data_IF_925498930631
#
_entry.id   IF_925498930631
#
_cell.length_a   1.000
_cell.length_b   1.000
_cell.length_c   1.000
_cell.angle_alpha   90.00
_cell.angle_beta   90.00
_cell.angle_gamma   90.00
#
_symmetry.space_group_name_H-M   'P 1'
#
loop_
_entity.id
_entity.type
_entity.pdbx_description
1 polymer ?
#
# COMPACT_ATOMS: atom_id res chain seq x y z
N UNK A 1 41.35 -58.55 -24.53
CA UNK A 1 43.04 -58.07 -24.64
C UNK A 1 43.29 -57.10 -25.53
N UNK A 2 43.81 -55.97 -25.15
CA UNK A 2 44.78 -55.05 -26.14
C UNK A 2 43.57 -54.43 -27.80
N UNK A 3 43.34 -53.25 -27.69
CA UNK A 3 44.47 -52.24 -27.91
C UNK A 3 45.42 -52.08 -29.13
N UNK A 4 45.13 -50.72 -29.77
CA UNK A 4 46.01 -50.14 -30.54
C UNK A 4 45.66 -50.42 -31.86
N UNK A 5 45.29 -48.91 -32.34
CA UNK A 5 46.52 -48.38 -33.10
C UNK A 5 47.04 -48.72 -34.39
N UNK A 6 47.36 -47.93 -35.94
CA UNK A 6 47.29 -47.04 -36.08
C UNK A 6 47.62 -46.84 -37.61
N UNK A 7 47.61 -45.90 -38.31
CA UNK A 7 47.96 -45.75 -39.81
C UNK A 7 47.15 -45.53 -40.93
N UNK A 8 46.32 -44.68 -41.42
CA UNK A 8 46.68 -43.10 -41.76
C UNK A 8 47.96 -43.60 -42.97
N UNK A 9 47.05 -43.26 -44.42
CA UNK A 9 47.83 -42.60 -45.72
C UNK A 9 47.25 -41.58 -46.12
N UNK A 10 47.27 -40.08 -46.40
CA UNK A 10 46.90 -39.46 -46.50
C UNK A 10 46.64 -38.82 -48.17
N UNK A 11 45.79 -38.32 -48.71
CA UNK A 11 45.69 -38.00 -50.18
C UNK A 11 44.74 -36.71 -50.22
N UNK A 12 45.69 -35.44 -50.40
CA UNK A 12 45.19 -34.41 -50.76
C UNK A 12 44.24 -33.39 -50.91
N UNK A 13 44.09 -32.37 -50.09
CA UNK A 13 43.74 -30.93 -49.92
C UNK A 13 43.46 -30.37 -51.20
N UNK A 14 42.32 -29.55 -50.74
CA UNK A 14 41.91 -28.81 -52.10
C UNK A 14 41.20 -27.86 -51.06
N UNK A 15 41.27 -26.52 -50.83
CA UNK A 15 40.92 -25.67 -49.93
C UNK A 15 40.16 -24.98 -49.97
N UNK A 16 38.79 -25.51 -49.87
CA UNK A 16 37.65 -24.38 -50.33
C UNK A 16 37.40 -23.43 -48.27
N UNK A 17 36.76 -22.45 -48.08
CA UNK A 17 35.87 -22.29 -46.94
C UNK A 17 35.34 -22.79 -46.53
N UNK A 18 35.75 -23.39 -44.93
CA UNK A 18 34.92 -24.61 -44.38
C UNK A 18 33.90 -24.01 -43.77
N UNK A 19 32.29 -24.67 -44.58
CA UNK A 19 31.42 -25.19 -43.79
C UNK A 19 31.40 -26.04 -42.74
N UNK A 20 31.07 -25.85 -41.37
CA UNK A 20 31.05 -26.76 -40.61
C UNK A 20 29.66 -27.97 -40.98
N UNK A 21 30.03 -28.93 -41.59
CA UNK A 21 29.06 -29.91 -41.63
C UNK A 21 28.80 -29.96 -39.74
N UNK A 22 27.54 -29.73 -38.82
CA UNK A 22 27.73 -30.28 -38.15
C UNK A 22 26.70 -31.29 -37.81
N UNK A 23 26.85 -32.57 -38.26
CA UNK A 23 26.25 -33.73 -37.48
C UNK A 23 26.32 -33.95 -36.28
N UNK A 24 25.41 -33.22 -35.27
CA UNK A 24 24.89 -33.67 -34.19
C UNK A 24 23.66 -32.94 -34.18
N UNK A 25 22.01 -33.39 -34.96
CA UNK A 25 21.11 -32.97 -34.25
C UNK A 25 20.69 -33.43 -32.84
N UNK A 26 21.02 -33.29 -31.91
CA UNK A 26 21.54 -33.32 -30.67
C UNK A 26 19.44 -32.27 -30.66
N UNK A 27 18.35 -33.11 -30.77
CA UNK A 27 17.06 -32.48 -30.69
C UNK A 27 17.32 -31.67 -29.30
N UNK A 28 17.37 -30.05 -29.53
CA UNK A 28 17.21 -29.38 -28.24
C UNK A 28 15.98 -29.82 -27.44
N UNK A 29 16.11 -30.21 -26.46
CA UNK A 29 15.13 -30.51 -25.10
C UNK A 29 13.92 -29.22 -25.97
N UNK A 30 13.08 -29.82 -26.30
CA UNK A 30 12.12 -28.72 -26.68
C UNK A 30 11.48 -28.24 -24.88
N UNK A 31 11.88 -27.21 -24.58
CA UNK A 31 11.39 -26.44 -23.58
C UNK A 31 9.87 -26.40 -23.82
N UNK A 32 9.45 -27.20 -23.05
CA UNK A 32 8.09 -27.46 -22.49
C UNK A 32 7.67 -26.24 -22.06
N UNK A 33 7.15 -25.34 -22.63
CA UNK A 33 6.41 -24.21 -21.74
C UNK A 33 5.38 -24.92 -21.17
N UNK A 34 5.57 -24.79 -19.85
CA UNK A 34 4.94 -25.55 -18.92
C UNK A 34 3.60 -25.18 -18.68
N UNK A 35 2.68 -25.41 -19.59
CA UNK A 35 1.44 -24.51 -19.79
C UNK A 35 0.01 -25.77 -18.87
N UNK A 36 1.15 -26.44 -18.00
CA UNK A 36 0.24 -27.13 -17.38
C UNK A 36 0.36 -27.09 -15.97
N UNK A 37 1.85 -26.16 -15.65
CA UNK A 37 1.94 -25.77 -14.41
C UNK A 37 1.42 -24.61 -13.93
N UNK A 38 0.20 -23.94 -13.33
CA UNK A 38 -0.21 -23.11 -12.67
C UNK A 38 0.66 -22.76 -11.10
N UNK A 39 1.56 -22.05 -11.40
CA UNK A 39 2.50 -21.62 -10.24
C UNK A 39 1.62 -20.56 -9.50
N UNK A 40 0.55 -20.25 -9.65
CA UNK A 40 -0.40 -18.83 -8.81
C UNK A 40 -1.19 -19.91 -7.65
N UNK A 41 -2.21 -20.85 -8.48
CA UNK A 41 -3.21 -21.54 -7.62
C UNK A 41 -2.74 -21.75 -6.31
N UNK A 42 -1.68 -22.51 -6.13
CA UNK A 42 -1.62 -22.88 -4.65
C UNK A 42 -1.35 -21.27 -3.96
N UNK A 43 -0.79 -20.15 -4.67
CA UNK A 43 -1.04 -19.02 -3.86
C UNK A 43 -2.28 -18.68 -3.49
N UNK A 44 -3.17 -18.46 -4.44
CA UNK A 44 -4.75 -18.10 -4.44
C UNK A 44 -5.25 -18.70 -3.52
N UNK A 45 -5.05 -19.95 -3.26
CA UNK A 45 -5.57 -20.73 -2.12
C UNK A 45 -5.40 -20.17 -0.87
N UNK A 46 -3.88 -20.49 -0.91
CA UNK A 46 -3.18 -19.31 0.60
C UNK A 46 -3.94 -18.04 0.85
N UNK A 47 -4.32 -17.42 0.10
CA UNK A 47 -4.85 -16.43 0.21
C UNK A 47 -5.93 -15.94 0.50
N UNK A 48 -6.79 -17.11 -0.13
CA UNK A 48 -8.44 -16.98 0.05
C UNK A 48 -8.10 -17.38 1.49
N UNK A 49 -6.99 -18.72 2.03
CA UNK A 49 -7.51 -19.16 3.35
C UNK A 49 -6.82 -17.85 4.34
N UNK A 50 -5.94 -17.05 3.99
CA UNK A 50 -5.62 -15.84 4.65
C UNK A 50 -6.89 -14.95 4.95
N UNK A 51 -7.53 -14.81 3.69
CA UNK A 51 -8.70 -14.03 4.02
C UNK A 51 -9.74 -14.23 4.92
N UNK A 52 -9.82 -15.77 4.68
CA UNK A 52 -10.82 -16.18 5.58
C UNK A 52 -10.27 -16.01 6.91
N UNK A 53 -8.88 -16.57 7.54
CA UNK A 53 -8.66 -16.42 8.97
C UNK A 53 -8.77 -15.16 9.27
N UNK A 54 -8.43 -13.90 8.49
CA UNK A 54 -8.45 -12.73 8.61
C UNK A 54 -9.77 -12.58 8.76
N UNK A 55 -11.07 -12.92 8.09
CA UNK A 55 -12.26 -12.23 8.69
C UNK A 55 -12.37 -12.84 9.92
N UNK A 56 -12.23 -14.14 10.58
CA UNK A 56 -12.61 -14.43 11.77
C UNK A 56 -11.77 -13.32 13.07
N UNK A 57 -10.48 -13.45 12.36
CA UNK A 57 -8.95 -12.63 13.12
C UNK A 57 -9.81 -10.84 13.31
N UNK A 58 -10.63 -10.22 12.38
CA UNK A 58 -11.53 -9.25 11.97
C UNK A 58 -12.90 -9.40 12.90
N UNK A 59 -13.61 -10.23 12.89
CA UNK A 59 -14.89 -10.20 14.08
C UNK A 59 -14.36 -10.50 15.33
N UNK A 60 -13.20 -11.24 15.63
CA UNK A 60 -12.59 -10.87 17.23
C UNK A 60 -12.47 -9.42 17.46
N UNK A 61 -11.43 -9.03 16.68
CA UNK A 61 -11.38 -7.54 17.00
C UNK A 61 -12.39 -6.78 16.86
N UNK A 62 -13.19 -6.82 16.42
CA UNK A 62 -14.71 -6.19 16.17
C UNK A 62 -15.25 -6.23 17.64
N UNK A 63 -15.53 -7.85 18.32
CA UNK A 63 -15.90 -7.93 19.40
C UNK A 63 -15.31 -7.50 20.30
N UNK A 64 -14.01 -7.50 20.30
CA UNK A 64 -12.99 -7.12 21.83
C UNK A 64 -13.01 -5.92 22.02
N UNK A 65 -13.45 -4.90 20.60
CA UNK A 65 -13.35 -3.47 20.67
C UNK A 65 -15.13 -2.96 21.03
N UNK A 66 -15.41 -3.78 20.46
CA UNK A 66 -17.24 -3.13 20.92
C UNK A 66 -17.33 -3.65 22.20
N UNK A 67 -16.42 -4.56 22.51
CA UNK A 67 -16.51 -4.87 24.49
C UNK A 67 -15.79 -3.93 25.04
N UNK A 68 -14.83 -3.36 24.31
CA UNK A 68 -13.77 -2.03 25.25
C UNK A 68 -14.97 -1.16 25.07
N UNK A 69 -15.60 -0.67 23.66
CA UNK A 69 -16.67 0.43 24.01
C UNK A 69 -17.39 0.63 25.23
N UNK A 70 -18.03 -0.77 25.63
CA UNK A 70 -18.80 -0.98 26.54
C UNK A 70 -18.02 -1.00 28.08
N UNK A 71 -16.68 -0.94 27.99
CA UNK A 71 -15.94 -1.31 29.37
C UNK A 71 -15.55 0.40 29.59
N UNK A 72 -15.02 1.72 28.84
CA UNK A 72 -14.14 2.32 29.42
C UNK A 72 -15.01 4.16 28.76
N UNK A 73 -15.81 4.63 30.20
CA UNK A 73 -15.82 6.06 30.08
C UNK A 73 -14.98 7.01 29.91
N UNK A 74 -14.32 8.13 29.31
CA UNK A 74 -13.09 8.50 28.94
C UNK A 74 -12.23 8.14 28.16
N UNK A 75 -11.49 6.89 27.93
CA UNK A 75 -10.81 6.46 27.09
C UNK A 75 -11.23 6.15 25.99
N UNK A 76 -12.39 5.79 25.37
CA UNK A 76 -13.22 6.17 24.06
C UNK A 76 -13.02 7.50 23.43
N UNK A 77 -13.24 8.49 24.16
CA UNK A 77 -13.06 10.15 23.29
C UNK A 77 -11.65 10.33 22.89
N UNK A 78 -10.57 10.21 24.21
CA UNK A 78 -9.11 9.65 23.33
C UNK A 78 -9.08 9.01 22.03
N UNK A 79 -9.33 7.98 21.93
CA UNK A 79 -9.45 6.98 20.81
C UNK A 79 -9.65 7.40 19.96
N UNK A 80 -10.72 8.19 19.66
CA UNK A 80 -11.84 8.22 18.87
C UNK A 80 -11.80 9.59 18.14
N UNK A 81 -10.87 10.57 18.89
CA UNK A 81 -10.89 11.60 18.34
C UNK A 81 -12.47 12.62 18.81
N UNK A 82 -13.29 11.87 19.19
CA UNK A 82 -14.27 12.48 19.22
C UNK A 82 -14.80 13.77 20.35
N UNK A 83 -14.95 15.10 19.81
CA UNK A 83 -15.07 16.28 20.57
C UNK A 83 -13.48 16.46 20.41
N UNK A 84 -12.37 16.19 20.04
CA UNK A 84 -11.17 17.20 19.29
C UNK A 84 -11.41 18.05 18.85
N UNK A 85 -11.14 19.50 19.17
CA UNK A 85 -10.76 20.38 18.17
C UNK A 85 -9.45 20.86 17.90
N UNK A 86 -9.60 20.38 16.31
CA UNK A 86 -8.06 19.89 16.18
C UNK A 86 -7.51 21.46 15.41
N UNK A 87 -9.09 22.83 15.90
CA UNK A 87 -7.93 23.93 15.76
C UNK A 87 -7.10 24.76 16.56
N UNK A 88 -7.30 24.08 17.80
CA UNK A 88 -6.88 24.46 18.93
C UNK A 88 -5.54 23.58 19.15
N UNK A 89 -4.43 24.40 20.00
CA UNK A 89 -3.19 23.60 20.29
C UNK A 89 -3.09 22.44 21.05
N UNK A 90 -3.91 21.79 21.54
CA UNK A 90 -3.94 21.04 22.30
C UNK A 90 -4.60 19.99 21.13
N UNK A 91 -5.46 20.09 20.81
CA UNK A 91 -6.27 19.18 19.46
C UNK A 91 -5.24 18.97 18.39
N UNK A 92 -4.32 19.51 17.83
CA UNK A 92 -3.29 19.84 16.76
C UNK A 92 -2.27 19.03 17.41
N UNK A 93 -1.64 19.16 18.56
CA UNK A 93 -0.76 18.26 19.05
C UNK A 93 -1.28 16.73 19.31
N UNK A 94 -2.81 16.69 19.59
CA UNK A 94 -3.28 15.44 19.92
C UNK A 94 -3.28 14.66 18.21
N UNK A 95 -3.58 15.24 17.21
CA UNK A 95 -4.16 14.81 15.88
C UNK A 95 -2.49 14.38 15.28
N UNK A 96 -1.24 15.48 15.68
CA UNK A 96 -0.04 15.12 15.25
C UNK A 96 0.58 13.65 15.41
N UNK A 97 0.11 12.86 16.44
CA UNK A 97 0.47 11.49 17.31
C UNK A 97 -0.02 10.81 16.78
N UNK A 98 -0.81 11.00 15.35
CA UNK A 98 -1.75 10.04 14.27
C UNK A 98 -1.49 10.26 12.98
N UNK A 99 -1.11 11.96 12.88
CA UNK A 99 -1.30 12.54 11.24
C UNK A 99 0.39 12.90 11.31
N UNK A 100 0.90 12.32 9.69
CA UNK A 100 1.94 13.28 9.31
C UNK A 100 1.37 14.65 8.72
N UNK A 101 2.18 15.01 8.35
CA UNK A 101 2.36 16.94 8.08
C UNK A 101 1.01 16.94 7.27
N UNK A 102 1.50 16.51 6.21
CA UNK A 102 0.24 16.87 5.14
C UNK A 102 -1.23 16.64 5.62
N UNK A 103 -1.37 15.52 6.05
CA UNK A 103 -2.97 15.20 6.62
C UNK A 103 -3.57 15.85 7.44
N UNK A 104 -2.08 16.20 8.55
CA UNK A 104 -2.40 17.15 9.50
C UNK A 104 -2.69 18.61 9.25
N UNK A 105 -2.41 19.14 8.14
CA UNK A 105 -2.83 20.64 7.66
C UNK A 105 -3.88 20.22 6.82
N UNK A 106 -4.51 19.71 6.01
CA UNK A 106 -5.70 19.51 5.52
C UNK A 106 -6.56 19.66 5.58
N UNK A 107 -6.72 18.61 7.31
CA UNK A 107 -7.50 18.47 8.61
C UNK A 107 -7.40 19.96 9.22
N UNK A 108 -6.46 20.36 9.64
CA UNK A 108 -6.53 22.04 10.19
C UNK A 108 -7.21 23.00 9.31
N UNK A 109 -6.81 22.76 8.16
CA UNK A 109 -7.23 23.95 7.41
C UNK A 109 -9.21 23.51 6.99
N UNK A 110 -9.67 22.39 6.83
CA UNK A 110 -11.06 21.95 7.31
C UNK A 110 -11.53 22.48 8.56
N UNK A 111 -10.82 22.42 9.35
CA UNK A 111 -11.15 23.07 10.47
C UNK A 111 -11.58 24.48 11.03
N UNK A 112 -11.00 25.39 10.46
CA UNK A 112 -10.75 26.85 9.58
C UNK A 112 -10.07 27.14 11.01
N UNK A 113 -8.58 26.19 10.58
CA UNK A 113 -7.72 26.83 11.52
C UNK A 113 -7.21 28.26 10.49
N UNK A 114 -6.30 29.09 11.69
CA UNK A 114 -5.65 30.50 10.88
C UNK A 114 -4.26 30.13 10.76
N UNK A 115 -3.75 30.05 10.00
CA UNK A 115 -2.45 29.47 9.62
C UNK A 115 -1.45 30.75 9.75
N UNK A 116 -1.79 32.23 9.73
CA UNK A 116 -0.87 33.44 9.92
C UNK A 116 -0.05 33.35 8.78
N UNK A 117 -0.15 32.63 7.32
CA UNK A 117 1.05 32.63 6.05
C UNK A 117 0.23 33.21 5.28
N UNK A 118 -0.65 34.03 5.35
CA UNK A 118 -1.02 34.70 4.03
C UNK A 118 -2.05 33.48 3.10
N UNK A 119 -2.21 32.46 4.04
CA UNK A 119 -3.90 31.14 3.83
C UNK A 119 -4.87 32.13 4.31
N UNK A 120 -6.29 32.46 3.82
CA UNK A 120 -7.30 32.92 4.22
C UNK A 120 -7.89 31.49 5.20
N UNK A 121 -8.11 31.90 6.43
CA UNK A 121 -9.36 30.96 7.09
C UNK A 121 -10.29 30.72 6.85
N UNK A 122 -10.92 29.56 6.43
CA UNK A 122 -12.66 29.32 5.91
C UNK A 122 -12.74 29.23 7.11
N UNK A 123 -14.91 28.81 7.11
CA UNK A 123 -15.23 28.59 7.95
C UNK A 123 -15.36 27.21 8.04
N UNK A 124 -15.53 26.44 9.48
CA UNK A 124 -15.05 25.38 9.46
C UNK A 124 -16.54 23.71 8.68
N UNK A 125 -15.92 23.08 8.44
CA UNK A 125 -16.64 22.48 7.47
C UNK A 125 -17.37 21.02 8.07
N UNK A 126 -17.87 21.50 9.56
CA UNK A 126 -18.75 20.74 10.11
C UNK A 126 -18.56 19.14 9.88
N UNK A 127 -19.53 19.01 8.94
CA UNK A 127 -19.40 17.40 8.39
C UNK A 127 -18.10 16.61 8.15
N UNK A 128 -16.92 17.20 7.45
CA UNK A 128 -16.36 16.60 6.92
C UNK A 128 -14.98 16.92 8.21
N UNK A 129 -14.54 18.03 8.41
CA UNK A 129 -13.67 18.19 9.72
C UNK A 129 -13.86 17.12 10.88
N UNK A 130 -15.06 16.81 11.14
CA UNK A 130 -15.29 16.12 12.52
C UNK A 130 -15.34 14.29 12.23
N UNK A 131 -15.75 14.57 10.45
CA UNK A 131 -15.92 12.93 10.51
C UNK A 131 -13.63 12.35 10.15
N UNK A 132 -13.17 13.42 9.23
CA UNK A 132 -11.55 13.49 9.28
C UNK A 132 -11.08 13.05 10.49
N UNK A 133 -11.51 13.77 11.44
CA UNK A 133 -11.25 13.82 12.59
C UNK A 133 -10.76 12.91 13.49
N UNK A 134 -12.22 12.25 13.61
CA UNK A 134 -12.76 10.62 13.64
C UNK A 134 -11.50 9.82 12.95
N UNK A 135 -11.43 9.73 11.58
CA UNK A 135 -10.86 8.99 11.12
C UNK A 135 -8.96 9.34 11.15
N UNK A 136 -8.47 10.54 11.39
CA UNK A 136 -7.36 10.50 12.38
C UNK A 136 -6.91 9.96 13.65
N UNK A 137 -8.14 9.01 13.83
CA UNK A 137 -7.87 8.42 15.46
C UNK A 137 -6.92 7.24 15.33
N UNK A 138 -6.42 7.26 16.76
CA UNK A 138 -5.38 6.11 17.10
C UNK A 138 -6.15 4.56 16.70
N UNK A 139 -7.43 4.68 17.11
CA UNK A 139 -8.35 3.53 17.02
C UNK A 139 -8.36 3.18 15.38
N UNK A 140 -8.63 3.95 14.57
CA UNK A 140 -8.72 4.03 13.39
C UNK A 140 -7.25 3.63 12.62
N UNK A 141 -6.53 3.69 13.28
CA UNK A 141 -4.89 3.28 12.76
C UNK A 141 -4.62 1.62 13.02
N UNK A 142 -5.08 1.45 14.56
CA UNK A 142 -5.11 -0.08 14.70
C UNK A 142 -6.15 -0.72 14.21
N UNK A 143 -7.29 0.02 13.51
CA UNK A 143 -8.43 -0.81 13.28
C UNK A 143 -7.57 -1.34 11.48
N UNK A 144 -6.66 -0.18 10.99
CA UNK A 144 -6.07 -0.06 9.59
C UNK A 144 -4.89 -1.08 10.32
N UNK A 145 -4.42 -1.41 10.98
CA UNK A 145 -2.90 -2.06 11.54
C UNK A 145 -3.36 -3.58 11.07
N UNK A 146 -4.84 -3.70 11.21
CA UNK A 146 -5.07 -5.10 11.74
C UNK A 146 -5.61 -5.42 9.97
N UNK A 147 -6.46 -5.01 9.46
CA UNK A 147 -6.98 -5.49 8.23
C UNK A 147 -5.91 -5.08 7.17
N UNK A 148 -4.55 -4.49 7.20
CA UNK A 148 -3.60 -4.21 6.50
C UNK A 148 -2.87 -5.65 5.62
N UNK A 149 -2.90 -6.53 6.78
CA UNK A 149 -1.60 -8.02 6.44
C UNK A 149 -3.01 -9.09 5.79
N UNK A 150 -4.50 -8.40 6.06
CA UNK A 150 -5.00 -9.34 5.21
C UNK A 150 -5.25 -8.74 3.73
N UNK A 151 -5.24 -7.51 3.78
CA UNK A 151 -5.90 -6.99 2.38
C UNK A 151 -4.51 -6.90 1.35
N UNK A 152 -3.54 -6.57 2.28
CA UNK A 152 -2.07 -6.17 1.06
C UNK A 152 -2.13 -7.06 0.53
N UNK A 153 -1.91 -8.36 0.40
CA UNK A 153 -1.18 -9.40 -0.14
C UNK A 153 -1.81 -9.53 -1.76
N UNK A 154 -3.33 -9.27 -1.21
CA UNK A 154 -4.04 -9.47 -2.28
C UNK A 154 -4.08 -8.46 -3.38
N UNK A 155 -3.96 -7.18 -2.88
CA UNK A 155 -3.26 -5.73 -3.41
C UNK A 155 -2.03 -5.83 -4.11
N UNK A 156 -1.24 -6.45 -3.64
CA UNK A 156 -0.09 -6.72 -4.31
C UNK A 156 0.19 -8.05 -5.24
N UNK A 157 -0.94 -8.77 -4.82
CA UNK A 157 -1.32 -9.97 -6.19
C UNK A 157 -1.82 -9.01 -7.60
N UNK A 158 -2.36 -7.94 -7.31
CA UNK A 158 -3.34 -7.47 -8.55
C UNK A 158 -2.27 -6.49 -9.19
N UNK A 159 -1.48 -5.77 -8.09
CA UNK A 159 -0.18 -5.34 -8.62
C UNK A 159 0.70 -5.76 -9.55
N UNK A 160 0.84 -6.97 -8.85
CA UNK A 160 1.78 -7.96 -9.24
C UNK A 160 1.42 -8.07 -11.02
N UNK A 161 0.47 -8.68 -11.02
CA UNK A 161 -0.52 -9.29 -12.19
C UNK A 161 -0.31 -7.66 -13.56
N UNK A 162 -1.21 -6.59 -12.56
CA UNK A 162 -0.48 -5.04 -13.46
C UNK A 162 0.81 -5.07 -14.12
N UNK A 163 1.92 -5.26 -13.30
CA UNK A 163 3.02 -5.18 -13.57
C UNK A 163 3.80 -6.46 -15.03
N UNK A 164 3.12 -7.72 -14.47
CA UNK A 164 3.00 -8.72 -15.76
C UNK A 164 2.37 -8.42 -17.02
N UNK A 165 1.20 -8.16 -17.07
CA UNK A 165 0.43 -7.10 -18.09
C UNK A 165 1.17 -6.73 -19.19
N UNK A 166 1.79 -5.30 -18.25
CA UNK A 166 2.26 -4.07 -18.52
C UNK A 166 3.40 -4.58 -19.31
N UNK A 167 4.14 -5.23 -18.74
CA UNK A 167 5.55 -5.42 -19.34
C UNK A 167 5.30 -6.33 -20.72
N UNK A 168 4.47 -7.02 -20.33
CA UNK A 168 4.16 -8.47 -21.69
C UNK A 168 3.60 -7.14 -22.97
N UNK A 169 2.88 -6.20 -22.76
CA UNK A 169 2.22 -5.53 -23.81
C UNK A 169 3.46 -4.86 -24.15
N UNK A 170 4.09 -3.74 -23.56
CA UNK A 170 5.07 -3.49 -23.44
C UNK A 170 6.45 -3.87 -24.30
N UNK A 171 6.69 -5.25 -24.50
CA UNK A 171 7.44 -6.24 -25.20
C UNK A 171 8.57 -6.68 -24.23
N UNK A 172 8.44 -6.21 -23.01
CA UNK A 172 9.80 -6.65 -22.33
C UNK A 172 9.60 -7.84 -21.26
N UNK A 173 9.62 -8.93 -21.77
CA UNK A 173 9.34 -10.21 -21.44
C UNK A 173 10.38 -11.03 -20.69
N UNK A 174 11.60 -10.21 -20.65
CA UNK A 174 12.70 -10.29 -19.47
C UNK A 174 11.88 -9.87 -18.19
N UNK A 175 11.80 -8.44 -18.21
CA UNK A 175 10.80 -7.91 -16.80
C UNK A 175 9.49 -8.76 -16.46
N UNK A 176 8.78 -9.09 -17.41
CA UNK A 176 7.45 -9.94 -17.14
C UNK A 176 7.90 -11.00 -16.46
N UNK A 177 8.57 -11.75 -16.71
CA UNK A 177 9.15 -13.12 -16.37
C UNK A 177 9.95 -12.92 -14.73
N UNK A 178 10.71 -11.60 -14.61
CA UNK A 178 11.08 -11.01 -13.37
C UNK A 178 9.83 -11.05 -12.71
N UNK A 179 9.21 -10.19 -12.78
CA UNK A 179 7.64 -10.25 -12.07
C UNK A 179 7.11 -11.49 -11.34
N UNK A 180 6.86 -12.04 -12.57
CA UNK A 180 6.62 -13.60 -12.34
C UNK A 180 6.99 -14.12 -11.22
N UNK A 181 8.32 -14.44 -11.44
CA UNK A 181 8.85 -14.78 -9.95
C UNK A 181 8.98 -14.13 -8.90
N UNK A 182 9.08 -12.81 -8.78
CA UNK A 182 8.75 -11.77 -7.68
C UNK A 182 7.79 -12.01 -6.85
N UNK A 183 6.39 -12.37 -7.83
CA UNK A 183 5.12 -12.18 -7.32
C UNK A 183 4.81 -12.76 -5.92
N UNK A 184 5.27 -14.22 -5.46
CA UNK A 184 5.58 -14.34 -4.51
C UNK A 184 6.25 -13.67 -3.15
N UNK A 185 7.17 -13.76 -3.30
CA UNK A 185 7.88 -12.14 -2.87
C UNK A 185 7.22 -11.48 -2.24
N UNK A 186 7.06 -10.60 -3.60
CA UNK A 186 6.46 -9.49 -3.07
C UNK A 186 4.86 -9.42 -2.18
N UNK A 187 3.26 -10.46 -2.44
CA UNK A 187 2.83 -10.64 -1.59
C UNK A 187 3.27 -11.24 -0.38
N UNK A 188 4.18 -11.69 0.44
CA UNK A 188 4.66 -12.03 1.31
C UNK A 188 4.85 -10.97 1.68
N UNK A 189 6.10 -10.36 1.03
CA UNK A 189 6.57 -8.68 1.67
C UNK A 189 5.41 -7.93 2.16
N UNK A 190 4.32 -7.79 1.27
CA UNK A 190 2.98 -6.84 1.49
C UNK A 190 2.09 -7.44 3.06
N UNK A 191 2.51 -8.81 3.20
CA UNK A 191 1.54 -8.92 4.75
C UNK A 191 2.64 -8.02 5.55
N UNK A 192 4.26 -8.35 5.80
CA UNK A 192 4.82 -7.48 6.73
C UNK A 192 4.99 -5.90 6.58
N UNK A 193 5.31 -5.48 4.87
CA UNK A 193 5.42 -4.18 4.62
C UNK A 193 4.11 -3.42 3.92
N UNK A 194 3.02 -3.55 3.79
CA UNK A 194 2.12 -3.34 3.18
C UNK A 194 1.82 -3.42 1.64
N UNK A 195 0.64 -2.48 1.43
CA UNK A 195 0.80 -2.39 -0.42
C UNK A 195 0.03 -1.12 -0.53
N UNK A 196 0.29 -0.50 -1.84
CA UNK A 196 -0.73 0.25 -1.98
C UNK A 196 -1.63 0.20 -3.42
N UNK A 197 -2.67 0.28 -3.24
CA UNK A 197 -3.85 0.30 -4.03
C UNK A 197 -3.99 2.00 -4.82
N UNK A 198 -3.53 2.47 -6.05
CA UNK A 198 -3.76 3.30 -6.89
C UNK A 198 -4.96 2.99 -7.29
N UNK A 199 -6.00 4.19 -7.16
CA UNK A 199 -7.44 4.82 -7.52
C UNK A 199 -7.26 5.81 -8.30
N UNK A 200 -6.09 6.29 -9.28
CA UNK A 200 -6.06 7.59 -10.16
C UNK A 200 -7.31 6.92 -10.98
N UNK A 201 -7.42 5.55 -11.74
CA UNK A 201 -8.69 5.43 -12.77
C UNK A 201 -9.50 6.03 -11.94
N UNK A 202 -10.32 6.09 -10.78
CA UNK A 202 -11.30 6.46 -10.61
C UNK A 202 -11.63 8.30 -10.21
N UNK A 203 -10.14 8.39 -10.28
CA UNK A 203 -10.41 10.12 -9.89
C UNK A 203 -11.56 11.14 -10.73
N UNK A 204 -11.20 10.58 -12.02
CA UNK A 204 -12.56 11.49 -12.72
C UNK A 204 -14.02 10.73 -12.07
N UNK A 205 -14.09 9.92 -12.20
CA UNK A 205 -15.63 9.34 -11.49
C UNK A 205 -15.58 10.07 -10.41
N UNK A 206 -14.56 10.52 -9.18
CA UNK A 206 -14.86 10.91 -8.24
C UNK A 206 -15.31 12.19 -8.24
N UNK A 207 -14.64 13.07 -9.20
CA UNK A 207 -14.70 14.33 -9.31
C UNK A 207 -16.19 15.11 -9.63
N UNK A 208 -16.50 13.58 -9.90
CA UNK A 208 -18.15 14.06 -10.61
C UNK A 208 -19.11 13.47 -9.57
N UNK A 209 -18.56 12.13 -9.17
CA UNK A 209 -19.85 11.98 -8.16
C UNK A 209 -19.68 13.04 -6.79
N UNK A 210 -18.83 13.75 -6.35
CA UNK A 210 -18.42 14.59 -5.32
C UNK A 210 -18.61 15.84 -5.71
N UNK A 211 -19.13 16.40 -7.20
CA UNK A 211 -19.29 17.76 -7.63
C UNK A 211 -18.24 18.67 -6.96
N UNK A 212 -17.12 18.41 -7.42
CA UNK A 212 -15.85 19.21 -6.55
C UNK A 212 -16.05 20.08 -7.36
N UNK A 213 -16.16 21.55 -6.71
CA UNK A 213 -16.08 22.86 -7.13
C UNK A 213 -15.56 23.12 -8.50
N UNK A 214 -15.99 23.91 -9.05
CA UNK A 214 -15.02 24.85 -10.12
C UNK A 214 -14.10 25.19 -10.12
N UNK A 215 -12.80 25.32 -10.62
CA UNK A 215 -11.51 25.25 -9.96
C UNK A 215 -10.40 24.63 -9.38
N UNK A 216 -11.30 23.16 -8.87
CA UNK A 216 -10.90 22.20 -7.98
C UNK A 216 -10.68 20.63 -8.98
N UNK A 217 -9.65 19.92 -8.42
CA UNK A 217 -10.03 18.69 -8.80
C UNK A 217 -9.40 17.71 -8.03
N UNK A 218 -9.97 16.28 -7.94
CA UNK A 218 -9.32 15.42 -7.53
C UNK A 218 -8.28 14.85 -8.74
N UNK A 219 -7.03 15.02 -8.32
CA UNK A 219 -5.78 14.36 -9.62
C UNK A 219 -5.91 13.35 -9.33
N UNK A 220 -5.56 12.53 -8.17
CA UNK A 220 -5.24 11.17 -8.30
C UNK A 220 -5.98 10.93 -6.32
N UNK A 221 -6.03 9.57 -6.73
CA UNK A 221 -6.38 9.01 -5.20
C UNK A 221 -5.67 7.72 -4.83
N UNK A 222 -5.39 7.30 -3.64
CA UNK A 222 -4.63 6.00 -3.51
C UNK A 222 -4.93 5.60 -2.13
N UNK A 223 -5.08 4.58 -1.94
CA UNK A 223 -4.90 3.39 -0.27
C UNK A 223 -3.78 2.99 -0.07
N UNK A 224 -3.06 3.36 1.41
CA UNK A 224 -1.62 2.65 1.77
C UNK A 224 -2.65 1.97 2.62
N UNK A 225 -2.66 0.67 2.68
CA UNK A 225 -2.72 -0.93 3.27
C UNK A 225 -1.76 -1.11 4.31
N UNK A 226 -1.25 -0.91 5.15
CA UNK A 226 -0.27 -1.20 5.82
C UNK A 226 0.11 -2.67 6.52
N UNK A 227 1.48 -3.30 6.09
CA UNK A 227 1.54 -4.72 6.64
C UNK A 227 1.93 -4.69 8.41
N UNK A 228 2.16 -6.14 8.95
CA UNK A 228 2.08 -5.96 10.20
C UNK A 228 3.45 -4.98 10.69
N UNK A 229 4.35 -4.84 10.09
CA UNK A 229 5.67 -3.86 10.13
C UNK A 229 5.73 -2.75 10.27
N UNK A 230 4.85 -2.29 9.27
CA UNK A 230 4.49 -0.85 8.53
C UNK A 230 4.41 0.33 9.91
N UNK A 231 5.75 0.84 9.88
CA UNK A 231 5.78 2.41 10.93
C UNK A 231 4.92 3.01 11.33
N UNK A 232 4.82 3.40 9.33
CA UNK A 232 3.53 4.97 9.46
C UNK A 232 4.34 6.11 9.72
N UNK A 233 3.86 7.05 9.46
CA UNK A 233 4.40 8.37 9.61
C UNK A 233 3.36 9.45 10.68
N UNK A 234 4.11 10.18 11.21
CA UNK A 234 3.20 10.98 12.08
C UNK A 234 4.49 12.33 12.18
N UNK A 235 3.11 13.38 12.22
CA UNK A 235 4.48 14.92 13.00
C UNK A 235 4.91 15.04 13.93
N UNK A 236 4.54 14.05 14.89
CA UNK A 236 5.22 14.09 16.01
C UNK A 236 6.01 13.39 16.48
N UNK A 237 6.52 12.40 14.77
CA UNK A 237 7.76 11.68 14.74
C UNK A 237 8.04 10.37 15.37
N UNK A 238 7.37 10.03 15.95
CA UNK A 238 6.90 8.39 16.17
C UNK A 238 6.46 7.33 15.34
N UNK A 239 6.10 6.15 16.03
CA UNK A 239 5.74 4.72 15.03
C UNK A 239 3.98 5.40 15.04
N UNK A 240 3.22 5.10 14.07
CA UNK A 240 1.74 5.38 14.22
C UNK A 240 1.11 5.82 13.01
N UNK A 241 -0.46 6.16 12.87
CA UNK A 241 -0.70 6.12 11.89
C UNK A 241 -2.13 6.44 12.34
N UNK A 242 -3.16 6.64 11.08
CA UNK A 242 -4.79 6.20 11.41
C UNK A 242 -5.33 6.01 9.47
N UNK A 243 -6.42 5.44 9.80
CA UNK A 243 -7.49 5.31 8.63
C UNK A 243 -6.96 6.78 7.46
N UNK A 244 -6.72 8.09 8.17
CA UNK A 244 -6.90 9.26 7.48
C UNK A 244 -5.46 9.59 6.78
N UNK A 245 -4.41 9.35 7.50
CA UNK A 245 -2.80 8.53 7.02
C UNK A 245 -2.87 7.79 6.05
N UNK A 246 -3.57 6.61 5.70
CA UNK A 246 -3.72 6.12 4.62
C UNK A 246 -4.01 6.15 3.45
N UNK A 247 -5.24 7.54 3.81
CA UNK A 247 -5.28 8.10 2.51
C UNK A 247 -4.53 9.34 1.29
N UNK A 248 -4.05 8.54 0.24
CA UNK A 248 -3.24 9.25 -0.64
C UNK A 248 -3.95 10.27 -1.37
N UNK A 249 -4.08 11.85 -1.45
CA UNK A 249 -4.80 12.81 -2.15
C UNK A 249 -4.15 13.44 -3.08
N UNK A 250 -4.19 13.86 -4.30
CA UNK A 250 -4.02 14.64 -4.99
C UNK A 250 -4.65 16.14 -5.10
N UNK A 251 -5.09 17.22 -4.80
CA UNK A 251 -5.97 17.78 -4.74
C UNK A 251 -5.30 19.08 -5.97
N UNK A 252 -6.03 19.69 -6.58
CA UNK A 252 -6.05 20.57 -7.14
C UNK A 252 -6.94 21.41 -6.80
N UNK A 253 -6.34 22.66 -5.87
CA UNK A 253 -7.28 23.60 -5.72
C UNK A 253 -6.92 25.04 -5.93
N UNK A 254 -8.27 25.68 -6.50
CA UNK A 254 -7.96 27.19 -6.66
C UNK A 254 -7.45 27.82 -5.96
N UNK A 255 -6.64 28.84 -5.97
CA UNK A 255 -6.05 29.54 -5.27
C UNK A 255 -4.74 29.32 -4.72
N UNK A 256 -4.34 27.96 -4.20
CA UNK A 256 -3.22 27.28 -3.91
C UNK A 256 -1.74 27.63 -4.77
N UNK A 257 -1.70 27.82 -6.36
CA UNK A 257 -0.65 28.30 -7.09
C UNK A 257 -0.06 26.48 -7.38
N UNK A 258 -0.42 25.61 -6.84
CA UNK A 258 0.22 24.43 -6.98
C UNK A 258 -0.41 22.91 -6.42
N UNK A 259 -0.58 22.44 -6.53
CA UNK A 259 -1.35 21.13 -6.11
C UNK A 259 -1.53 21.01 -4.73
N UNK A 260 -2.37 20.74 -3.56
CA UNK A 260 -2.19 20.12 -2.95
C UNK A 260 -1.87 18.24 -2.40
N UNK A 261 -0.82 18.21 -2.24
CA UNK A 261 -0.32 16.79 -2.06
C UNK A 261 -0.31 16.12 -0.87
N UNK A 262 -1.18 15.33 -0.54
CA UNK A 262 -0.62 13.76 0.86
C UNK A 262 -0.74 13.02 0.40
N UNK A 263 0.78 12.35 0.32
CA UNK A 263 0.81 10.89 0.05
C UNK A 263 0.64 9.98 1.38
N UNK A 264 -0.17 9.03 0.72
CA UNK A 264 -0.74 7.84 1.85
C UNK A 264 0.12 7.41 2.63
N UNK A 265 0.42 7.09 3.72
CA UNK A 265 1.02 6.63 4.87
C UNK A 265 0.12 5.20 5.57
N UNK A 266 1.01 4.46 5.20
CA UNK A 266 -0.03 3.14 5.87
C UNK A 266 0.45 3.24 7.32
N UNK A 267 -0.06 2.45 8.26
CA UNK A 267 0.45 1.71 9.49
C UNK A 267 -0.42 0.47 10.09
N UNK A 268 0.43 -0.29 10.27
CA UNK A 268 0.80 -1.63 10.50
C UNK A 268 0.41 -1.87 12.11
N UNK A 269 0.36 -2.85 12.61
CA UNK A 269 -0.61 -3.64 13.70
C UNK A 269 0.37 -2.78 14.65
N UNK A 270 1.52 -3.30 15.02
CA UNK A 270 2.53 -3.00 15.82
C UNK A 270 2.57 -1.92 16.10
N UNK A 271 3.11 -1.31 15.31
CA UNK A 271 3.39 0.46 14.88
C UNK A 271 1.73 1.38 15.66
N UNK A 272 0.27 0.84 15.34
CA UNK A 272 -0.92 1.44 16.20
C UNK A 272 -0.84 1.09 16.97
N UNK A 273 -0.40 -0.46 17.37
CA UNK A 273 -0.55 -0.48 18.93
C UNK A 273 0.39 -0.04 19.96
N UNK A 274 1.64 0.31 19.53
CA UNK A 274 2.51 0.88 20.04
C UNK A 274 2.06 2.43 20.12
N UNK A 275 1.79 3.40 19.04
CA UNK A 275 1.07 4.45 19.06
C UNK A 275 0.07 4.59 20.11
N UNK A 276 -0.85 3.52 20.16
CA UNK A 276 -2.12 3.68 20.87
C UNK A 276 -1.46 3.90 22.52
N UNK A 277 -0.75 2.99 22.84
CA UNK A 277 -0.10 2.78 24.35
C UNK A 277 0.95 3.90 24.62
N UNK A 278 1.89 4.29 24.21
CA UNK A 278 2.61 5.52 24.53
C UNK A 278 1.29 6.75 24.32
N UNK A 279 0.17 7.34 23.74
CA UNK A 279 -0.10 7.74 23.61
C UNK A 279 -1.58 7.86 24.83
N UNK A 280 -1.41 7.02 25.29
CA UNK A 280 -2.16 6.44 26.72
C UNK A 280 -1.50 6.78 28.07
N UNK A 281 -0.40 6.64 27.95
CA UNK A 281 1.01 6.69 28.79
C UNK A 281 1.53 8.27 28.93
N UNK A 282 1.21 8.57 28.01
CA UNK A 282 1.55 9.92 27.59
C UNK A 282 0.16 11.04 28.82
N UNK A 283 -1.28 10.16 28.22
CA UNK A 283 -2.26 10.56 29.39
C UNK A 283 -3.29 11.43 28.52
N UNK A 284 -3.17 11.18 27.13
CA UNK A 284 -4.17 11.42 26.19
C UNK A 284 -5.14 13.09 26.49
N UNK A 285 -4.41 13.92 26.68
CA UNK A 285 -5.39 15.15 26.85
C UNK A 285 -5.84 15.45 28.59
#
# INVERSE_FOLDING_TARGET
MAAGAAVVVSGLVASGPAVPTFSHAAAAPSVQLAASIDPFAPWVEMFETTVANGSEVFDAVKGAVSGFFDMVEGQFAAATFIGVDVATPEGTDLAAQTLDWNHLWGLQYLAGMDFGMGVPPIEPVEPAATLLTLMSSPLTGLMMGLVGPLISPGVELFNSVGSIVDNVFGGDFEAALQDVLAAPANVIGAVFNGASLNLDALAQFLNEALQVPEGNAILGASFEFGGLFTPGETDAGNVGGSLYNSLGLLLEMEGMGMPYNAPGEGVGLIASLVNLAEMFSAGMG
#
